data_IF_813191246067
#
_entry.id   IF_813191246067
#
_cell.length_a   1.000
_cell.length_b   1.000
_cell.length_c   1.000
_cell.angle_alpha   90.00
_cell.angle_beta   90.00
_cell.angle_gamma   90.00
#
_symmetry.space_group_name_H-M   'P 1'
#
loop_
_entity.id
_entity.type
_entity.pdbx_description
1 polymer ?
#
# COMPACT_ATOMS: atom_id res chain seq x y z
N UNK A 1 -2.72 10.43 2.43
CA UNK A 1 -2.16 9.28 3.38
C UNK A 1 -3.39 8.04 3.42
N UNK A 2 -3.11 7.15 3.17
CA UNK A 2 -4.06 5.79 4.06
C UNK A 2 -3.84 5.79 5.49
N UNK A 3 -4.84 6.24 6.20
CA UNK A 3 -5.19 6.36 7.83
C UNK A 3 -4.96 5.49 8.18
N UNK A 4 -4.09 4.82 9.58
CA UNK A 4 -3.21 5.92 10.25
C UNK A 4 -1.87 5.72 10.02
N UNK A 5 -1.87 4.50 9.55
CA UNK A 5 0.18 4.18 9.37
C UNK A 5 0.55 4.73 8.70
N UNK A 6 0.26 4.88 7.34
CA UNK A 6 0.82 6.02 6.20
C UNK A 6 1.30 7.29 6.37
N UNK A 7 0.92 8.16 7.41
CA UNK A 7 0.65 9.29 7.46
C UNK A 7 2.01 9.85 7.66
N UNK A 8 3.18 9.01 8.00
CA UNK A 8 4.62 9.96 8.27
C UNK A 8 4.74 9.50 7.11
N UNK A 9 4.70 9.00 5.98
CA UNK A 9 5.26 8.78 4.81
C UNK A 9 4.63 9.89 3.67
N UNK A 10 3.66 10.26 3.76
CA UNK A 10 2.54 11.13 2.88
C UNK A 10 2.97 12.14 3.52
N UNK A 11 3.38 12.72 4.67
CA UNK A 11 3.51 13.98 5.14
C UNK A 11 5.27 14.04 4.06
N UNK A 12 6.37 13.39 4.75
CA UNK A 12 7.55 13.37 4.24
C UNK A 12 7.64 13.61 2.74
N UNK A 13 6.76 12.61 2.04
CA UNK A 13 6.86 12.81 0.26
C UNK A 13 6.18 13.73 -0.06
N UNK A 14 4.84 14.47 0.44
CA UNK A 14 4.35 15.99 0.06
C UNK A 14 5.11 16.49 0.21
N UNK A 15 6.05 17.03 1.52
CA UNK A 15 7.48 18.06 1.55
C UNK A 15 8.00 17.68 0.05
N UNK A 16 8.50 16.61 -0.25
CA UNK A 16 9.96 16.31 -0.92
C UNK A 16 8.82 16.87 -2.37
N UNK A 17 8.01 16.19 -2.68
CA UNK A 17 7.40 17.09 -3.88
C UNK A 17 6.71 18.46 -3.71
N UNK A 18 6.97 19.17 -3.01
CA UNK A 18 6.51 20.99 -2.68
C UNK A 18 5.14 20.66 -2.91
N UNK A 19 4.32 19.84 -2.52
CA UNK A 19 2.57 19.76 -2.48
C UNK A 19 2.31 19.53 -1.00
N UNK A 20 1.04 20.13 -0.82
CA UNK A 20 0.40 20.36 0.39
C UNK A 20 -0.33 18.77 0.68
N UNK A 21 -0.27 18.60 1.65
CA UNK A 21 -0.40 16.98 2.05
C UNK A 21 -2.41 17.29 2.44
N UNK A 22 -3.18 16.51 2.25
CA UNK A 22 -4.84 16.79 2.22
C UNK A 22 -5.33 15.33 2.57
N UNK A 23 -5.51 15.30 3.73
CA UNK A 23 -6.52 14.22 4.47
C UNK A 23 -7.60 13.92 3.39
N UNK A 24 -7.76 12.95 2.52
CA UNK A 24 -8.74 12.43 1.51
C UNK A 24 -9.85 11.54 1.85
N UNK A 25 -8.61 10.82 2.91
CA UNK A 25 -9.17 9.55 3.57
C UNK A 25 -9.08 9.37 5.31
N UNK A 26 -10.19 9.68 6.19
CA UNK A 26 -10.33 9.45 7.54
C UNK A 26 -10.50 8.08 8.07
N UNK A 27 -10.17 7.81 9.27
CA UNK A 27 -10.30 6.18 9.66
C UNK A 27 -11.64 6.60 10.48
N UNK A 28 -12.94 5.82 10.30
CA UNK A 28 -13.91 5.93 11.39
C UNK A 28 -13.09 5.19 12.82
N UNK A 29 -12.83 5.33 13.67
CA UNK A 29 -12.02 4.89 14.59
C UNK A 29 -12.88 4.05 15.88
N UNK A 30 -14.77 4.36 15.32
CA UNK A 30 -15.57 3.68 16.02
C UNK A 30 -16.07 2.22 15.16
N UNK A 31 -15.39 1.88 14.28
CA UNK A 31 -15.50 0.66 13.55
C UNK A 31 -14.52 -0.20 14.30
N UNK A 32 -14.09 -0.54 15.45
CA UNK A 32 -13.37 -1.63 15.64
C UNK A 32 -13.16 -3.02 14.48
N UNK A 33 -12.28 -3.83 14.96
CA UNK A 33 -11.85 -5.16 14.40
C UNK A 33 -13.30 -6.27 13.84
N UNK A 34 -14.26 -5.65 14.65
CA UNK A 34 -15.82 -6.45 14.99
C UNK A 34 -15.76 -7.43 13.24
N UNK A 35 -15.70 -8.65 13.78
CA UNK A 35 -16.61 -8.92 12.66
C UNK A 35 -17.27 -8.72 12.24
N UNK A 36 -18.19 -7.93 11.35
CA UNK A 36 -19.60 -8.31 11.04
C UNK A 36 -19.59 -9.05 10.18
N UNK A 37 -20.49 -10.22 10.64
CA UNK A 37 -20.56 -11.80 9.59
C UNK A 37 -22.17 -10.89 8.63
N UNK A 38 -21.72 -10.96 7.47
CA UNK A 38 -23.40 -10.11 7.20
C UNK A 38 -22.99 -9.36 5.77
N UNK A 39 -22.07 -8.49 5.92
CA UNK A 39 -22.23 -7.09 5.34
C UNK A 39 -20.79 -7.72 3.59
N UNK A 40 -21.68 -6.49 2.79
CA UNK A 40 -20.98 -6.62 1.90
C UNK A 40 -19.55 -6.35 1.55
N UNK A 41 -18.36 -6.92 0.73
CA UNK A 41 -17.05 -6.45 0.79
C UNK A 41 -16.92 -5.03 0.64
N UNK A 42 -18.24 -4.63 -0.77
CA UNK A 42 -18.12 -2.89 -0.63
C UNK A 42 -18.67 -1.84 0.57
N UNK A 43 -19.30 -2.27 1.68
CA UNK A 43 -19.62 -1.65 2.87
C UNK A 43 -18.67 -1.85 3.38
N UNK A 44 -17.37 -2.92 3.88
CA UNK A 44 -16.46 -3.03 4.30
C UNK A 44 -15.43 -1.37 4.93
N UNK A 45 -14.94 -1.23 3.63
CA UNK A 45 -14.53 -0.18 3.45
C UNK A 45 -14.96 1.28 4.03
N UNK A 46 -16.32 1.59 3.29
CA UNK A 46 -16.78 2.66 3.90
C UNK A 46 -17.44 2.69 5.36
N UNK A 47 -17.19 1.63 5.96
CA UNK A 47 -17.33 1.73 7.36
C UNK A 47 -16.20 1.62 8.05
N UNK A 48 -14.73 1.52 7.10
CA UNK A 48 -13.36 1.57 7.89
C UNK A 48 -13.04 3.15 7.47
N UNK A 49 -13.40 3.28 6.21
CA UNK A 49 -13.03 4.70 6.15
C UNK A 49 -14.19 5.93 5.32
N UNK A 50 -14.09 7.22 5.46
CA UNK A 50 -14.74 8.01 5.15
C UNK A 50 -14.00 8.95 3.67
N UNK A 51 -14.40 8.50 2.85
CA UNK A 51 -13.25 9.57 1.47
C UNK A 51 -14.53 10.97 2.18
N UNK A 52 -13.34 12.41 1.85
CA UNK A 52 -13.71 13.75 1.69
C UNK A 52 -13.67 13.86 0.49
N UNK A 53 -15.04 13.94 -0.45
CA UNK A 53 -15.35 13.77 -1.71
C UNK A 53 -14.50 15.23 -2.39
N UNK A 54 -14.75 16.31 -1.70
CA UNK A 54 -14.38 17.56 -1.94
C UNK A 54 -13.03 18.27 -2.02
N UNK A 55 -12.29 17.06 -1.50
CA UNK A 55 -10.82 17.27 -1.16
C UNK A 55 -10.37 16.08 -2.78
N UNK A 56 -10.96 15.15 -3.37
CA UNK A 56 -10.82 13.62 -4.06
C UNK A 56 -10.91 14.08 -5.40
N UNK A 57 -12.49 14.40 -5.92
CA UNK A 57 -13.45 14.60 -6.87
C UNK A 57 -12.78 15.54 -8.04
N UNK A 58 -12.71 14.61 -8.93
CA UNK A 58 -12.21 15.21 -10.28
C UNK A 58 -10.41 15.56 -10.04
N UNK A 59 -9.96 15.04 -8.97
CA UNK A 59 -7.92 15.51 -8.83
C UNK A 59 -7.95 14.08 -9.28
N UNK A 60 -6.28 13.93 -9.57
CA UNK A 60 -5.11 13.03 -9.66
C UNK A 60 -4.86 12.99 -7.99
N UNK A 61 -4.98 11.99 -8.06
CA UNK A 61 -4.83 11.48 -6.25
C UNK A 61 -2.90 10.66 -5.99
N UNK A 62 -2.27 11.27 -5.16
CA UNK A 62 -1.02 10.32 -5.05
C UNK A 62 -1.84 9.74 -3.66
N UNK A 63 -1.91 8.51 -3.46
CA UNK A 63 -2.50 7.43 -2.30
C UNK A 63 -0.71 6.61 -1.87
N UNK A 64 -0.43 7.57 -0.57
CA UNK A 64 0.52 6.95 0.33
C UNK A 64 -0.24 5.61 1.13
N UNK A 65 0.20 4.92 1.24
CA UNK A 65 0.03 3.58 1.71
C UNK A 65 1.50 2.61 2.69
N UNK A 66 1.58 2.00 3.77
CA UNK A 66 2.52 1.95 4.34
C UNK A 66 3.25 0.43 3.42
N UNK A 67 2.32 -0.53 3.51
CA UNK A 67 2.70 -1.67 2.87
C UNK A 67 1.50 -2.63 1.95
N UNK A 68 1.89 -3.61 0.61
CA UNK A 68 1.22 -3.95 0.30
C UNK A 68 1.18 -5.64 0.64
N UNK A 69 0.27 -6.30 1.35
CA UNK A 69 0.53 -7.68 1.42
C UNK A 69 -0.11 -8.48 0.30
N UNK A 70 -1.30 -8.83 0.33
CA UNK A 70 -2.73 -9.83 -0.36
C UNK A 70 -3.14 -8.45 -1.22
N UNK A 71 -3.37 -7.00 -1.16
CA UNK A 71 -3.65 -6.28 -2.19
C UNK A 71 -5.26 -6.45 -2.04
N UNK A 72 -5.74 -7.05 -1.45
CA UNK A 72 -7.18 -7.11 -1.44
C UNK A 72 -8.01 -5.38 -0.72
N UNK A 73 -7.46 -5.31 0.37
CA UNK A 73 -7.74 -3.70 0.85
C UNK A 73 -7.53 -2.86 -0.14
N UNK A 74 -6.09 -2.81 -0.29
CA UNK A 74 -5.90 -1.73 -1.74
C UNK A 74 -6.64 -1.41 -2.50
N UNK A 75 -6.45 -2.38 -3.48
CA UNK A 75 -8.19 -2.44 -4.91
C UNK A 75 -9.20 -2.41 -4.15
N UNK A 76 -9.83 -2.03 -2.79
CA UNK A 76 -10.71 -1.92 -2.44
C UNK A 76 -11.00 -0.53 -2.10
N UNK A 77 -9.91 0.60 -1.70
CA UNK A 77 -9.73 1.90 -0.89
C UNK A 77 -9.95 2.47 -2.38
N UNK A 78 -8.57 1.67 -3.61
CA UNK A 78 -8.59 2.60 -4.98
C UNK A 78 -10.03 2.78 -5.48
N UNK A 79 -10.61 1.51 -5.78
CA UNK A 79 -12.23 1.42 -6.13
C UNK A 79 -13.00 2.40 -5.29
N UNK A 80 -13.20 2.34 -4.34
CA UNK A 80 -13.76 3.51 -3.43
C UNK A 80 -13.32 4.88 -3.83
N UNK A 81 -12.18 5.10 -4.50
CA UNK A 81 -11.56 6.53 -3.95
C UNK A 81 -11.69 6.92 -5.83
N UNK A 82 -12.03 5.91 -6.49
CA UNK A 82 -12.36 6.21 -7.70
C UNK A 82 -13.79 6.51 -8.14
N UNK A 83 -14.56 5.44 -7.30
CA UNK A 83 -16.24 5.72 -7.59
C UNK A 83 -17.00 5.99 -6.94
N UNK A 84 -17.00 6.56 -5.79
CA UNK A 84 -17.64 6.82 -4.71
C UNK A 84 -17.42 8.61 -4.63
N UNK A 85 -15.75 8.46 -4.11
CA UNK A 85 -15.20 10.02 -3.84
C UNK A 85 -14.98 10.65 -5.26
N UNK A 86 -14.85 10.19 -6.42
CA UNK A 86 -14.67 10.63 -8.01
C UNK A 86 -12.88 11.32 -8.01
N UNK A 87 -12.17 10.59 -7.47
CA UNK A 87 -10.82 10.28 -7.69
C UNK A 87 -10.69 10.57 -9.68
N UNK A 88 -9.90 10.96 -10.56
CA UNK A 88 -9.96 11.40 -11.89
C UNK A 88 -9.02 9.94 -11.88
N UNK A 89 -7.95 10.05 -11.22
CA UNK A 89 -6.73 8.94 -10.92
C UNK A 89 -6.15 8.99 -10.06
N UNK A 90 -5.68 7.58 -9.69
CA UNK A 90 -5.02 6.75 -8.23
C UNK A 90 -3.88 6.67 -8.85
N UNK A 91 -2.58 7.26 -8.44
CA UNK A 91 -1.39 6.83 -8.26
C UNK A 91 -0.67 6.20 -6.98
N UNK A 92 -0.45 5.38 -6.63
CA UNK A 92 -0.14 4.67 -5.51
C UNK A 92 1.33 4.45 -4.98
N UNK A 93 1.43 4.89 -4.03
CA UNK A 93 3.38 5.04 -3.22
C UNK A 93 3.25 4.16 -1.79
N UNK A 94 3.83 3.00 -2.11
CA UNK A 94 4.31 2.23 -0.83
C UNK A 94 5.48 2.40 -0.29
N UNK A 95 5.48 3.04 1.00
CA UNK A 95 6.73 3.32 1.73
C UNK A 95 7.58 1.94 2.21
N UNK A 96 7.22 0.78 2.17
CA UNK A 96 7.91 -0.41 2.11
C UNK A 96 8.01 -1.21 0.51
N UNK A 97 9.22 -1.91 0.77
CA UNK A 97 9.29 -2.82 -0.56
C UNK A 97 9.08 -4.01 -0.82
N UNK A 98 8.63 -4.01 -2.33
CA UNK A 98 7.43 -5.43 -2.47
C UNK A 98 8.42 -6.12 -1.67
N UNK A 99 6.90 -7.10 -0.62
CA UNK A 99 6.83 -8.25 0.11
C UNK A 99 7.10 -9.50 -1.12
N UNK A 100 8.12 -10.27 -0.18
CA UNK A 100 7.93 -11.47 -1.49
C UNK A 100 7.90 -13.08 -0.86
N UNK A 101 8.01 -12.73 0.46
CA UNK A 101 7.67 -13.60 1.30
C UNK A 101 7.25 -13.50 2.69
N UNK A 102 6.84 -14.97 3.42
CA UNK A 102 6.24 -14.22 4.33
C UNK A 102 7.10 -14.12 5.75
N UNK A 103 6.76 -13.46 6.76
CA UNK A 103 7.76 -13.08 8.38
C UNK A 103 7.77 -14.73 8.94
N UNK A 104 8.71 -15.42 9.16
CA UNK A 104 9.34 -16.15 10.52
C UNK A 104 9.92 -15.71 11.61
N UNK A 105 9.41 -14.28 12.13
CA UNK A 105 10.03 -13.68 13.26
C UNK A 105 9.18 -12.77 14.15
N UNK A 106 7.53 -13.62 13.64
CA UNK A 106 6.75 -13.06 14.43
C UNK A 106 5.95 -12.26 14.19
N UNK A 107 5.76 -11.67 12.65
CA UNK A 107 4.71 -10.88 11.75
C UNK A 107 3.77 -11.49 11.37
N UNK A 108 2.48 -11.94 11.99
CA UNK A 108 1.23 -12.81 10.90
C UNK A 108 1.23 -12.03 9.59
N UNK A 109 2.06 -12.68 9.33
CA UNK A 109 1.89 -12.62 7.58
C UNK A 109 2.03 -13.61 6.70
N UNK A 110 0.93 -13.28 5.35
CA UNK A 110 0.51 -14.63 4.81
C UNK A 110 1.23 -15.81 4.80
N UNK A 111 0.65 -16.98 3.87
CA UNK A 111 1.70 -17.35 3.09
C UNK A 111 1.96 -17.12 1.86
N UNK A 112 2.99 -17.46 1.20
CA UNK A 112 3.56 -17.23 -0.03
C UNK A 112 1.97 -16.82 -1.18
N UNK A 113 1.46 -18.10 -1.23
CA UNK A 113 0.55 -17.72 -2.17
C UNK A 113 -0.67 -16.88 -1.92
N UNK A 114 -0.50 -16.34 -0.74
CA UNK A 114 -1.42 -15.11 -0.47
C UNK A 114 -0.62 -14.13 -0.76
N UNK A 115 0.30 -13.83 -1.03
CA UNK A 115 1.31 -12.23 -1.06
C UNK A 115 1.04 -12.03 -2.87
N UNK A 116 0.76 -10.51 -2.64
CA UNK A 116 0.61 -10.49 -4.00
C UNK A 116 1.82 -10.45 -5.13
N UNK A 117 2.73 -9.82 -4.82
CA UNK A 117 4.08 -10.38 -5.25
C UNK A 117 4.51 -11.45 -6.34
N UNK A 118 4.35 -12.64 -5.12
CA UNK A 118 5.13 -13.30 -6.00
C UNK A 118 3.73 -13.86 -7.01
N UNK A 119 2.50 -13.85 -6.71
CA UNK A 119 1.92 -14.05 -7.87
C UNK A 119 2.37 -13.62 -9.81
N UNK A 120 2.85 -12.57 -9.77
CA UNK A 120 3.43 -12.05 -10.66
C UNK A 120 4.89 -12.06 -11.46
N UNK A 121 5.78 -11.81 -9.99
CA UNK A 121 7.34 -12.32 -10.20
C UNK A 121 6.95 -13.56 -10.30
N UNK A 122 7.60 -14.49 -11.16
CA UNK A 122 7.94 -15.84 -11.79
C UNK A 122 9.37 -16.37 -11.48
N UNK A 123 10.07 -15.35 -11.73
CA UNK A 123 11.52 -15.68 -10.90
C UNK A 123 12.00 -14.77 -10.14
N UNK A 124 11.76 -15.23 -8.56
CA UNK A 124 12.15 -13.99 -7.45
C UNK A 124 14.01 -14.16 -7.81
N UNK A 125 15.09 -14.61 -8.48
CA UNK A 125 16.15 -14.73 -8.26
C UNK A 125 16.64 -12.99 -8.34
N UNK A 126 15.91 -12.29 -8.92
CA UNK A 126 16.52 -11.32 -9.26
C UNK A 126 16.36 -10.26 -8.34
N UNK A 127 17.63 -9.22 -7.80
CA UNK A 127 17.64 -8.44 -6.47
C UNK A 127 16.46 -7.50 -6.21
N UNK A 128 15.62 -6.90 -7.36
CA UNK A 128 14.15 -6.53 -7.25
C UNK A 128 13.49 -6.85 -8.06
N UNK A 129 12.14 -6.38 -8.00
CA UNK A 129 10.78 -6.70 -8.93
C UNK A 129 10.94 -5.52 -10.03
N UNK A 130 11.00 -6.20 -11.08
CA UNK A 130 10.60 -5.73 -12.19
C UNK A 130 9.81 -4.75 -12.64
N UNK A 131 9.99 -3.49 -12.99
CA UNK A 131 8.55 -2.31 -13.28
C UNK A 131 7.59 -3.23 -13.97
N UNK A 132 8.05 -4.07 -14.83
CA UNK A 132 6.71 -5.03 -15.73
C UNK A 132 5.96 -5.38 -14.87
N UNK A 133 5.98 -6.15 -13.40
CA UNK A 133 5.68 -6.58 -12.95
C UNK A 133 4.79 -5.62 -12.01
N UNK A 134 5.53 -4.60 -11.03
CA UNK A 134 4.53 -3.58 -10.39
C UNK A 134 3.90 -3.39 -11.18
N UNK A 135 3.43 -2.74 -12.89
CA UNK A 135 2.47 -2.45 -13.48
C UNK A 135 1.50 -3.10 -13.82
N UNK A 136 1.88 -4.60 -13.67
CA UNK A 136 1.06 -5.87 -14.00
C UNK A 136 0.33 -5.63 -12.85
N UNK A 137 0.60 -5.45 -11.32
CA UNK A 137 -0.08 -5.08 -10.41
C UNK A 137 -0.77 -4.03 -10.18
N UNK A 138 -0.12 -3.01 -10.36
CA UNK A 138 -0.74 -1.84 -10.65
C UNK A 138 -2.07 -1.72 -11.01
N UNK A 139 -2.11 -3.07 -12.47
CA UNK A 139 -3.78 -2.81 -12.79
C UNK A 139 -4.67 -3.46 -12.42
N UNK A 140 -4.07 -4.53 -11.99
CA UNK A 140 -5.18 -6.00 -11.23
C UNK A 140 -5.62 -4.91 -9.87
N UNK A 141 -4.79 -4.02 -9.00
CA UNK A 141 -5.61 -3.12 -7.96
C UNK A 141 -6.45 -1.97 -8.95
N UNK A 142 -6.38 -1.61 -9.87
CA UNK A 142 -6.98 -0.92 -10.86
C UNK A 142 -6.56 0.54 -10.46
N UNK A 143 -5.10 0.87 -9.93
CA UNK A 143 -4.61 1.82 -9.78
C UNK A 143 -3.35 2.29 -11.08
N UNK A 144 -3.56 3.62 -11.47
CA UNK A 144 -3.19 4.18 -12.46
C UNK A 144 -1.32 4.85 -12.53
N UNK A 145 -1.02 4.26 -11.21
CA UNK A 145 0.61 3.25 -11.60
C UNK A 145 0.85 3.09 -10.13
N UNK A 146 1.79 2.50 -9.69
CA UNK A 146 2.00 2.28 -9.06
C UNK A 146 3.43 2.14 -8.52
N UNK A 147 4.01 2.36 -7.25
CA UNK A 147 5.68 2.32 -6.97
C UNK A 147 6.00 2.12 -5.51
N UNK A 148 7.07 1.16 -5.46
CA UNK A 148 7.35 1.04 -4.13
C UNK A 148 8.66 1.44 -3.67
N UNK A 149 8.76 1.58 -2.56
CA UNK A 149 10.34 2.03 -2.33
C UNK A 149 11.21 0.39 -2.24
N UNK A 150 12.83 1.12 -2.47
CA UNK A 150 13.43 0.48 -2.27
C UNK A 150 14.16 -0.25 -0.99
N UNK A 151 14.78 -1.43 -0.98
CA UNK A 151 15.51 -1.89 -0.24
C UNK A 151 16.25 -1.31 0.16
N UNK A 152 17.29 -0.44 -0.79
CA UNK A 152 18.61 0.47 -0.30
C UNK A 152 18.18 1.76 -0.02
N UNK A 153 16.21 1.99 -0.05
CA UNK A 153 16.14 3.59 0.25
C UNK A 153 15.41 3.01 1.31
N UNK A 154 14.91 2.30 1.68
CA UNK A 154 14.17 1.75 3.14
C UNK A 154 15.86 1.69 4.00
N UNK A 155 16.56 1.25 3.84
CA UNK A 155 17.81 0.63 4.52
C UNK A 155 18.28 2.71 4.76
N UNK A 156 18.60 3.49 3.80
CA UNK A 156 18.79 4.37 3.90
C UNK A 156 18.12 4.99 4.92
N UNK A 157 16.76 5.45 4.51
CA UNK A 157 15.77 6.19 5.92
C UNK A 157 16.00 5.38 6.78
N UNK A 158 16.32 4.35 7.77
CA UNK A 158 16.49 4.14 8.96
C UNK A 158 17.75 4.46 9.37
N UNK A 159 19.09 4.66 8.53
CA UNK A 159 20.08 5.23 9.33
C UNK A 159 20.71 4.34 10.25
N UNK A 160 20.12 3.00 9.45
CA UNK A 160 20.92 1.39 10.48
C UNK A 160 22.24 0.92 9.22
N UNK A 161 22.97 0.21 9.98
CA UNK A 161 23.37 -0.58 8.61
C UNK A 161 22.94 -1.85 8.34
N UNK A 162 23.03 -2.21 7.12
CA UNK A 162 22.15 -3.33 6.70
C UNK A 162 22.12 -4.66 7.25
N UNK A 163 23.03 -5.10 7.71
CA UNK A 163 23.72 -6.35 8.51
C UNK A 163 22.39 -6.29 9.86
N UNK A 164 22.28 -4.81 10.62
CA UNK A 164 21.73 -4.70 11.48
C UNK A 164 20.14 -5.28 11.31
N UNK A 165 19.99 -4.72 10.11
CA UNK A 165 18.47 -4.55 9.73
C UNK A 165 17.98 -6.02 9.02
N UNK A 166 16.43 -6.83 9.24
CA UNK A 166 16.01 -7.77 8.77
C UNK A 166 15.36 -7.40 7.59
N UNK A 167 15.77 -7.91 6.37
CA UNK A 167 15.12 -8.05 4.64
C UNK A 167 14.50 -9.21 4.45
N UNK A 168 13.89 -10.14 5.23
CA UNK A 168 14.39 -11.62 4.84
C UNK A 168 13.00 -11.66 3.76
N UNK A 169 11.39 -10.97 4.38
CA UNK A 169 10.44 -11.01 3.53
C UNK A 169 10.27 -10.08 2.20
N UNK A 170 11.45 -9.48 2.57
CA UNK A 170 11.45 -8.56 1.38
C UNK A 170 12.77 -8.88 0.55
N UNK A 171 13.55 -9.53 0.31
CA UNK A 171 14.89 -9.68 -0.05
C UNK A 171 14.69 -11.21 -0.67
N UNK A 172 13.55 -11.89 -0.28
CA UNK A 172 13.35 -13.63 -0.32
C UNK A 172 14.47 -14.22 0.66
N UNK A 173 15.71 -13.90 1.47
CA UNK A 173 16.57 -14.37 2.09
C UNK A 173 16.52 -14.48 3.35
N UNK A 174 16.48 -15.72 3.86
CA UNK A 174 16.33 -16.14 5.69
C UNK A 174 17.27 -16.65 6.10
#
# INVERSE_FOLDING_TARGET
>A
PVPDTAKAAGDSMAYELHIQPQEGLIRNRFVGRTFIEGSNREDRIQNKYTAIREVLEGKKVILVDDSIVRGSTTRQIIRYLKKVAGAKEVHLRISCPPIRGPCFYGIDMSTVGELIVPKYEKDPKTGEVSQKVIDEIAKDLGADSLRYQTIKGLIKSIGLPENELCTACLSGKY
#
